data_IF_187360450512
#
_entry.id   IF_187360450512
#
_cell.length_a   1.000
_cell.length_b   1.000
_cell.length_c   1.000
_cell.angle_alpha   90.00
_cell.angle_beta   90.00
_cell.angle_gamma   90.00
#
_symmetry.space_group_name_H-M   'P 1'
#
loop_
_entity.id
_entity.type
_entity.pdbx_description
1 polymer ?
#
# COMPACT_ATOMS: atom_id res chain seq x y z
N UNK A 1 -28.06 -8.42 -23.83
CA UNK A 1 -28.38 -8.36 -22.45
C UNK A 1 -27.45 -9.14 -21.66
N UNK A 2 -26.50 -8.72 -21.52
CA UNK A 2 -24.92 -9.28 -21.01
C UNK A 2 -23.82 -8.09 -19.70
N UNK A 3 -24.82 -7.25 -19.51
CA UNK A 3 -23.41 -6.24 -18.58
C UNK A 3 -23.67 -6.18 -17.53
N UNK A 4 -25.05 -7.03 -16.72
CA UNK A 4 -24.82 -6.54 -15.25
C UNK A 4 -24.53 -7.38 -14.33
N UNK A 5 -23.65 -8.70 -14.90
CA UNK A 5 -22.94 -9.26 -13.76
C UNK A 5 -21.56 -9.08 -12.93
N UNK A 6 -21.28 -7.88 -13.90
CA UNK A 6 -19.28 -7.18 -14.02
C UNK A 6 -19.43 -6.26 -12.32
N UNK A 7 -20.04 -5.91 -12.92
CA UNK A 7 -20.29 -4.49 -12.33
C UNK A 7 -20.05 -4.91 -10.26
N UNK A 8 -20.54 -5.63 -9.93
CA UNK A 8 -20.97 -6.19 -8.69
C UNK A 8 -18.60 -6.31 -8.15
N UNK A 9 -18.65 -7.58 -9.04
CA UNK A 9 -17.16 -7.84 -8.71
C UNK A 9 -16.14 -7.07 -8.71
N UNK A 10 -16.21 -6.25 -9.75
CA UNK A 10 -15.31 -4.69 -9.36
C UNK A 10 -15.44 -3.78 -8.53
N UNK A 11 -16.15 -3.82 -7.54
CA UNK A 11 -17.17 -2.91 -6.59
C UNK A 11 -17.02 -3.78 -5.02
N UNK A 12 -16.65 -5.06 -5.31
CA UNK A 12 -16.31 -5.77 -4.22
C UNK A 12 -14.60 -6.00 -3.96
N UNK A 13 -14.35 -6.15 -5.27
CA UNK A 13 -12.88 -6.31 -5.35
C UNK A 13 -12.08 -4.72 -4.89
N UNK A 14 -12.46 -3.48 -5.23
CA UNK A 14 -12.22 -2.67 -4.76
C UNK A 14 -12.44 -2.06 -3.16
N UNK A 15 -13.06 -2.46 -2.92
CA UNK A 15 -13.83 -2.92 -1.25
C UNK A 15 -12.40 -3.72 -0.27
N UNK A 16 -12.21 -4.88 -1.11
CA UNK A 16 -11.37 -5.16 -0.16
C UNK A 16 -9.82 -4.58 -0.27
N UNK A 17 -9.66 -4.21 -1.66
CA UNK A 17 -8.18 -3.08 -1.74
C UNK A 17 -8.38 -1.66 -0.39
N UNK A 18 -9.64 -1.19 -0.53
CA UNK A 18 -9.47 -0.61 0.55
C UNK A 18 -9.72 -0.62 1.76
N UNK A 19 -10.07 -2.19 2.11
CA UNK A 19 -9.89 -2.91 3.14
C UNK A 19 -8.37 -3.31 3.79
N UNK A 20 -7.84 -3.58 2.89
CA UNK A 20 -6.40 -4.00 2.84
C UNK A 20 -5.32 -2.76 3.21
N UNK A 21 -5.69 -1.71 2.61
CA UNK A 21 -4.75 -0.48 2.52
C UNK A 21 -5.50 -0.14 4.21
N UNK A 22 -6.58 -0.31 4.95
CA UNK A 22 -6.71 0.41 6.29
C UNK A 22 -5.79 -0.67 7.21
N UNK A 23 -6.07 -1.96 6.53
CA UNK A 23 -5.06 -3.20 7.85
C UNK A 23 -3.33 -2.62 7.46
N UNK A 24 -2.82 -2.43 6.40
CA UNK A 24 -1.37 -2.32 6.19
C UNK A 24 -1.27 -0.74 6.91
N UNK A 25 -1.86 0.57 6.90
CA UNK A 25 -1.97 1.53 7.73
C UNK A 25 -1.42 1.14 8.46
N UNK A 26 -2.77 0.69 9.21
CA UNK A 26 -2.21 -0.46 11.20
C UNK A 26 -1.35 -0.54 11.09
N UNK A 27 -0.90 -1.37 10.46
CA UNK A 27 0.22 -2.22 10.55
C UNK A 27 1.82 -1.55 10.40
N UNK A 28 1.81 -0.64 9.81
CA UNK A 28 2.87 0.63 9.13
C UNK A 28 2.75 1.57 10.59
N UNK A 29 1.84 1.86 11.29
CA UNK A 29 1.61 2.76 12.35
C UNK A 29 2.50 1.78 13.47
N UNK A 30 2.03 0.47 13.57
CA UNK A 30 2.37 0.01 14.33
C UNK A 30 3.42 -0.56 14.47
N UNK A 31 4.43 -0.85 13.84
CA UNK A 31 5.64 -1.40 13.10
C UNK A 31 6.68 -0.76 13.51
N UNK A 32 6.52 1.29 12.32
CA UNK A 32 7.43 2.06 12.95
C UNK A 32 6.91 3.35 13.71
N UNK A 33 6.01 3.31 14.69
CA UNK A 33 5.42 4.02 15.88
C UNK A 33 6.32 2.85 16.76
N UNK A 34 6.05 1.99 17.07
CA UNK A 34 6.83 1.13 17.88
C UNK A 34 8.25 0.61 17.67
N UNK A 35 9.33 1.21 16.35
CA UNK A 35 10.22 1.26 16.59
C UNK A 35 10.92 -0.35 16.05
N UNK A 36 9.92 -0.86 15.83
CA UNK A 36 10.66 -2.41 15.68
C UNK A 36 11.02 -2.41 13.94
N UNK A 37 12.70 -1.75 13.84
CA UNK A 37 13.23 -1.67 12.65
C UNK A 37 13.47 -3.10 11.57
N UNK A 38 13.64 -4.09 12.56
CA UNK A 38 14.13 -5.30 11.78
C UNK A 38 12.56 -5.96 10.84
N UNK A 39 11.25 -5.25 11.26
CA UNK A 39 9.95 -5.25 10.02
C UNK A 39 10.01 -4.09 9.19
N UNK A 40 10.69 -2.98 8.93
CA UNK A 40 10.62 -2.26 8.12
C UNK A 40 10.74 -2.62 6.88
N UNK A 41 11.27 -3.36 6.50
CA UNK A 41 11.42 -3.95 5.08
C UNK A 41 10.01 -5.10 5.02
N UNK A 42 9.46 -5.69 5.71
CA UNK A 42 8.37 -6.43 5.87
C UNK A 42 7.41 -5.07 5.71
N UNK A 43 6.89 -3.83 6.14
CA UNK A 43 6.15 -2.96 5.95
C UNK A 43 6.20 -2.17 4.82
N UNK A 44 7.55 -1.90 4.02
CA UNK A 44 8.18 -1.45 3.04
C UNK A 44 7.52 -2.37 1.75
N UNK A 45 7.17 -3.15 1.45
CA UNK A 45 7.25 -4.57 0.84
C UNK A 45 5.60 -4.28 0.38
N UNK A 46 4.74 -4.55 1.98
CA UNK A 46 3.43 -4.36 2.19
C UNK A 46 2.91 -3.27 1.38
N UNK A 47 3.43 -1.77 1.34
CA UNK A 47 3.12 -0.72 0.78
C UNK A 47 3.70 -0.41 -0.84
N UNK A 48 4.56 -0.79 -1.19
CA UNK A 48 4.46 -1.40 -2.80
C UNK A 48 3.46 -2.32 -3.09
N UNK A 49 3.02 -3.64 -3.18
CA UNK A 49 1.91 -4.46 -3.06
C UNK A 49 0.90 -3.79 -2.84
N UNK A 50 0.37 -3.14 -2.51
CA UNK A 50 -0.79 -2.23 -2.28
C UNK A 50 -0.91 -1.38 -3.81
N UNK A 51 0.33 -1.00 -4.15
CA UNK A 51 0.39 0.17 -4.85
C UNK A 51 -0.05 -0.57 -6.37
N UNK A 52 0.66 -1.53 -6.26
CA UNK A 52 0.58 -2.39 -7.26
C UNK A 52 -0.53 -3.38 -7.96
N UNK A 53 -1.18 -3.57 -6.49
CA UNK A 53 -3.02 -3.81 -6.43
C UNK A 53 -3.45 -2.87 -6.99
N UNK A 54 -3.30 -1.70 -6.69
CA UNK A 54 -4.28 -0.56 -7.22
C UNK A 54 -4.16 -0.26 -8.56
N UNK A 55 -2.68 -0.09 -9.18
CA UNK A 55 -2.32 -0.50 -11.01
C UNK A 55 -3.31 -1.34 -11.41
N UNK A 56 -3.18 -2.41 -10.39
CA UNK A 56 -3.72 -3.56 -11.56
C UNK A 56 -5.05 -3.82 -11.44
N UNK A 57 -5.84 -2.45 -10.81
CA UNK A 57 -7.30 -2.01 -10.72
C UNK A 57 -7.46 -0.93 -11.98
N UNK A 58 -6.31 -0.70 -12.80
CA UNK A 58 -6.36 0.70 -13.51
C UNK A 58 -5.79 2.00 -12.90
N UNK A 59 -5.41 2.20 -11.53
CA UNK A 59 -5.02 3.21 -10.97
C UNK A 59 -3.51 3.67 -11.46
N UNK A 60 -3.34 4.54 -12.42
CA UNK A 60 -2.24 4.83 -13.03
C UNK A 60 -1.42 5.43 -11.48
N UNK A 61 -0.11 4.90 -11.71
CA UNK A 61 1.15 5.40 -10.68
C UNK A 61 0.54 4.66 -9.18
N UNK A 62 -0.27 3.96 -9.06
CA UNK A 62 -0.52 3.64 -7.58
C UNK A 62 0.21 3.64 -6.70
N UNK A 63 1.36 2.88 -7.38
CA UNK A 63 2.76 2.68 -6.29
C UNK A 63 3.73 3.60 -6.36
N UNK A 64 3.88 4.67 -7.02
CA UNK A 64 4.82 5.78 -6.75
C UNK A 64 3.54 6.48 -5.75
N UNK A 65 2.21 6.63 -5.89
CA UNK A 65 1.71 7.50 -4.84
C UNK A 65 1.48 6.94 -3.78
N UNK A 66 1.58 5.64 -3.25
CA UNK A 66 1.03 4.96 -2.07
C UNK A 66 2.69 5.10 -1.48
N UNK A 67 3.69 5.08 -2.34
CA UNK A 67 5.46 4.79 -1.68
C UNK A 67 5.74 6.30 -1.23
N UNK A 68 5.19 7.25 -1.95
CA UNK A 68 5.48 8.75 -1.93
C UNK A 68 4.61 8.96 -0.37
N UNK A 69 3.28 8.72 -0.15
CA UNK A 69 2.21 8.75 0.92
C UNK A 69 3.27 8.64 2.08
N UNK A 70 3.86 6.85 2.35
CA UNK A 70 4.65 6.66 3.55
C UNK A 70 6.05 7.09 3.70
N UNK A 71 6.38 8.12 2.36
CA UNK A 71 8.09 8.63 2.36
C UNK A 71 7.93 10.28 3.01
N UNK A 72 6.88 10.39 3.64
CA UNK A 72 6.52 11.32 4.21
C UNK A 72 5.95 11.49 5.84
N UNK A 73 6.25 10.04 6.22
CA UNK A 73 6.39 9.52 7.48
C UNK A 73 7.27 10.50 8.54
N UNK A 74 6.95 10.81 9.26
CA UNK A 74 8.01 12.11 9.87
C UNK A 74 9.02 11.25 11.07
N UNK A 75 10.36 11.56 10.84
CA UNK A 75 11.39 11.13 12.13
C UNK A 75 11.86 9.40 11.62
N UNK A 76 11.33 9.17 10.58
CA UNK A 76 11.58 7.50 10.93
C UNK A 76 12.89 7.31 9.11
N UNK A 77 14.15 7.90 9.05
CA UNK A 77 14.69 7.65 8.13
C UNK A 77 15.58 6.24 7.45
N UNK A 78 15.16 5.54 8.61
CA UNK A 78 15.75 4.38 8.32
C UNK A 78 14.10 3.42 7.45
N UNK A 79 13.13 3.55 7.85
CA UNK A 79 12.31 3.28 7.33
C UNK A 79 11.82 4.33 5.71
N UNK A 80 12.43 5.18 5.58
CA UNK A 80 12.43 6.01 4.29
C UNK A 80 13.12 4.93 3.26
N UNK A 81 14.60 4.23 3.95
CA UNK A 81 15.50 3.96 3.33
C UNK A 81 14.54 2.81 2.91
N UNK A 82 13.91 1.96 3.28
CA UNK A 82 13.22 0.25 2.87
C UNK A 82 12.58 0.64 1.92
N UNK A 83 11.63 1.80 2.13
CA UNK A 83 10.71 1.76 0.70
C UNK A 83 11.62 2.62 -0.44
N UNK A 84 12.71 3.39 -0.19
CA UNK A 84 13.44 4.01 -1.58
C UNK A 84 13.56 2.59 -2.42
N UNK A 85 13.93 1.40 -1.93
CA UNK A 85 14.13 0.36 -2.70
C UNK A 85 13.02 0.18 -3.78
N UNK A 86 11.52 0.22 -3.46
CA UNK A 86 11.02 0.71 -4.66
C UNK A 86 10.51 1.47 -5.34
N UNK A 87 11.39 2.45 -5.56
CA UNK A 87 11.12 3.47 -6.08
C UNK A 87 11.70 3.21 -7.23
N UNK A 88 11.11 2.99 -8.48
CA UNK A 88 11.99 2.98 -9.60
C UNK A 88 11.55 3.54 -10.63
#
# INVERSE_FOLDING_TARGET
>A
MESKLCNNCVDDMSSYVKWLESVIDKRIDGIVGGKYRDKYNDVALLAAALGEAKESLGMKMAKSIVINRYLEYPRHSAFRGALKEYID
#
